data_IF_953074656062
#
_entry.id   IF_953074656062
#
_cell.length_a   1.000
_cell.length_b   1.000
_cell.length_c   1.000
_cell.angle_alpha   90.00
_cell.angle_beta   90.00
_cell.angle_gamma   90.00
#
_symmetry.space_group_name_H-M   'P 1'
#
loop_
_entity.id
_entity.type
_entity.pdbx_description
1 polymer ?
#
# COMPACT_ATOMS: atom_id res chain seq x y z
N UNK A 1 2.07 6.46 13.31
CA UNK A 1 2.00 6.47 12.35
C UNK A 1 0.39 5.91 11.59
N UNK A 2 -0.06 6.61 10.89
CA UNK A 2 -1.46 5.33 9.90
C UNK A 2 -0.64 5.28 8.98
N UNK A 3 -1.42 3.86 8.51
CA UNK A 3 -1.46 3.35 6.88
C UNK A 3 -2.82 2.76 6.74
N UNK A 4 -3.28 3.77 5.58
CA UNK A 4 -4.10 3.06 4.79
C UNK A 4 -3.81 2.11 3.62
N UNK A 5 -4.35 1.06 3.85
CA UNK A 5 -4.51 -0.57 2.84
C UNK A 5 -5.91 -0.17 1.92
N UNK A 6 -5.16 -0.58 0.48
CA UNK A 6 -6.40 -0.70 -0.51
C UNK A 6 -5.48 -1.72 -1.37
N UNK A 7 -6.27 -2.28 -2.05
CA UNK A 7 -5.66 -3.53 -3.15
C UNK A 7 -6.84 -3.80 -3.98
N UNK A 8 -6.14 -4.00 -5.24
CA UNK A 8 -7.22 -4.65 -6.56
C UNK A 8 -6.07 -6.23 -6.59
N UNK A 9 -7.49 -7.16 -7.15
CA UNK A 9 -6.98 -8.32 -7.84
C UNK A 9 -7.25 -8.61 -9.05
N UNK A 10 -5.86 -8.34 -10.06
CA UNK A 10 -6.29 -8.57 -11.45
C UNK A 10 -6.65 -10.34 -11.44
N UNK A 11 -7.62 -10.92 -11.76
CA UNK A 11 -7.82 -11.92 -12.33
C UNK A 11 -7.54 -12.21 -13.53
N UNK A 12 -6.67 -12.01 -14.61
CA UNK A 12 -6.82 -11.88 -16.08
C UNK A 12 -5.29 -10.95 -16.12
N UNK A 13 -4.27 -11.04 -15.21
CA UNK A 13 -2.91 -10.33 -16.24
C UNK A 13 -2.54 -10.66 -17.20
N UNK A 14 -1.11 -10.04 -17.40
CA UNK A 14 -0.79 -10.59 -18.67
C UNK A 14 0.28 -11.75 -18.05
N UNK A 15 0.92 -12.42 -19.29
CA UNK A 15 1.65 -13.74 -18.56
C UNK A 15 2.76 -13.26 -17.59
N UNK A 16 3.53 -12.31 -17.86
CA UNK A 16 4.38 -11.59 -16.92
C UNK A 16 4.11 -11.43 -15.56
N UNK A 17 2.84 -11.16 -15.37
CA UNK A 17 2.53 -10.49 -13.59
C UNK A 17 1.79 -11.40 -13.58
N UNK A 18 1.73 -13.07 -13.66
CA UNK A 18 0.74 -13.43 -12.98
C UNK A 18 1.78 -13.85 -11.61
N UNK A 19 0.99 -14.27 -10.36
CA UNK A 19 1.63 -15.10 -9.73
C UNK A 19 2.52 -13.29 -8.56
N UNK A 20 2.21 -12.53 -9.33
CA UNK A 20 2.95 -11.32 -8.71
C UNK A 20 2.57 -10.18 -7.77
N UNK A 21 3.25 -9.95 -7.20
CA UNK A 21 2.11 -8.16 -6.29
C UNK A 21 3.28 -7.10 -6.54
N UNK A 22 2.78 -6.29 -7.06
CA UNK A 22 2.62 -4.53 -7.12
C UNK A 22 2.50 -4.29 -5.44
N UNK A 23 3.46 -3.23 -5.13
CA UNK A 23 3.04 -2.36 -3.45
C UNK A 23 3.84 -1.49 -4.28
N UNK A 24 2.42 -0.24 -4.15
CA UNK A 24 2.79 1.05 -4.04
C UNK A 24 2.74 1.74 -2.81
N UNK A 25 3.50 2.81 -2.46
CA UNK A 25 3.37 3.08 -1.18
C UNK A 25 3.31 4.81 -1.13
N UNK A 26 3.08 5.27 -0.70
CA UNK A 26 3.10 6.98 -0.66
C UNK A 26 2.63 7.48 0.37
N UNK A 27 3.72 9.01 0.84
CA UNK A 27 3.61 9.01 1.88
C UNK A 27 2.78 10.52 1.88
N UNK A 28 1.71 10.98 2.52
CA UNK A 28 0.70 11.97 2.70
C UNK A 28 1.71 12.84 3.32
N UNK A 29 1.28 14.09 2.91
CA UNK A 29 1.47 16.04 3.49
C UNK A 29 2.99 16.48 3.58
N UNK A 30 3.63 15.91 3.19
CA UNK A 30 5.53 16.39 2.29
C UNK A 30 4.54 17.57 1.19
N UNK A 31 5.30 18.41 0.56
CA UNK A 31 5.23 19.31 -0.80
C UNK A 31 5.14 18.85 -1.28
N UNK A 32 6.08 17.23 -1.61
CA UNK A 32 6.43 16.54 -2.71
C UNK A 32 5.96 15.06 -2.10
N UNK A 33 4.64 14.31 -2.84
CA UNK A 33 4.12 13.28 -2.05
C UNK A 33 5.52 12.00 -2.43
N UNK A 34 6.13 11.99 -1.61
CA UNK A 34 7.30 10.74 -2.30
C UNK A 34 6.52 9.09 -2.39
N UNK A 35 6.61 8.96 -3.07
CA UNK A 35 5.95 7.71 -3.55
C UNK A 35 6.91 6.17 -4.06
N UNK A 36 7.03 5.17 -3.67
CA UNK A 36 7.41 4.23 -3.89
C UNK A 36 6.83 3.08 -4.72
N UNK A 37 7.35 2.07 -5.73
CA UNK A 37 6.59 1.12 -6.03
C UNK A 37 7.80 0.30 -6.45
N UNK A 38 7.33 -1.15 -5.83
CA UNK A 38 8.08 -2.11 -6.37
C UNK A 38 6.95 -3.39 -6.95
N UNK A 39 7.89 -4.53 -7.56
CA UNK A 39 7.16 -5.85 -7.86
C UNK A 39 8.43 -6.67 -7.59
N UNK A 40 7.56 -7.91 -6.97
CA UNK A 40 8.15 -9.12 -6.90
C UNK A 40 7.10 -10.36 -7.02
N UNK A 41 7.90 -11.81 -6.81
CA UNK A 41 6.50 -13.00 -6.58
C UNK A 41 5.77 -13.19 -5.26
N UNK A 42 4.75 -13.30 -5.38
CA UNK A 42 3.82 -13.01 -4.06
C UNK A 42 4.28 -14.76 -3.44
N UNK A 43 4.77 -15.66 -3.83
CA UNK A 43 5.44 -16.76 -2.91
C UNK A 43 7.28 -15.87 -2.33
N UNK A 44 7.68 -15.48 -3.02
CA UNK A 44 8.67 -14.21 -2.15
C UNK A 44 8.65 -13.23 -1.26
N UNK A 45 7.64 -12.89 -1.24
CA UNK A 45 7.70 -11.90 -1.20
C UNK A 45 6.41 -12.31 0.74
N UNK A 46 5.90 -13.71 0.66
CA UNK A 46 5.05 -13.74 1.39
C UNK A 46 6.14 -14.46 2.62
N UNK A 47 7.24 -15.49 2.06
CA UNK A 47 8.58 -15.83 2.77
C UNK A 47 8.88 -14.83 3.90
N UNK A 48 8.69 -15.33 5.15
CA UNK A 48 9.78 -15.01 6.18
C UNK A 48 10.28 -15.55 6.68
N UNK A 49 10.45 -17.06 6.47
CA UNK A 49 11.84 -17.25 6.82
C UNK A 49 12.86 -17.55 5.62
N UNK A 50 12.83 -16.27 4.29
CA UNK A 50 14.03 -16.29 3.53
C UNK A 50 13.43 -14.80 3.49
N UNK A 51 14.21 -13.79 4.29
CA UNK A 51 14.46 -11.92 4.23
C UNK A 51 15.04 -11.94 2.95
N UNK A 52 15.15 -12.94 1.48
CA UNK A 52 15.87 -12.40 0.76
C UNK A 52 14.74 -11.41 -0.19
N UNK A 53 13.59 -10.95 0.03
CA UNK A 53 12.52 -10.38 -0.28
C UNK A 53 13.35 -9.02 -0.97
N UNK A 54 13.87 -8.31 -1.89
CA UNK A 54 14.44 -7.43 -2.02
C UNK A 54 13.07 -6.32 -2.19
N UNK A 55 12.15 -6.46 -2.14
CA UNK A 55 10.87 -6.03 -2.27
C UNK A 55 10.71 -5.12 -1.08
N UNK A 56 10.69 -5.84 -0.06
CA UNK A 56 10.77 -5.40 1.65
C UNK A 56 11.61 -4.37 1.76
N UNK A 57 13.08 -4.77 1.58
CA UNK A 57 14.10 -4.52 2.16
C UNK A 57 14.04 -3.01 1.26
N UNK A 58 14.34 -3.00 -0.13
CA UNK A 58 13.82 -1.57 -0.53
C UNK A 58 12.31 -0.48 0.16
N UNK A 59 11.17 -1.24 0.50
CA UNK A 59 10.48 -0.36 0.85
C UNK A 59 11.23 -0.06 2.59
N UNK A 60 11.55 -1.31 2.86
CA UNK A 60 12.54 -0.40 4.67
C UNK A 60 13.78 0.99 3.90
N UNK A 61 13.92 0.71 3.29
CA UNK A 61 14.98 1.80 2.94
C UNK A 61 14.51 3.31 2.56
N UNK A 62 13.41 3.30 1.54
CA UNK A 62 12.06 4.30 1.07
C UNK A 62 11.95 4.95 2.54
N UNK A 63 11.50 4.00 3.93
CA UNK A 63 10.97 5.07 4.33
C UNK A 63 11.71 5.45 5.40
N UNK A 64 12.77 5.03 5.56
CA UNK A 64 14.30 5.37 6.22
C UNK A 64 14.46 6.49 5.82
N UNK A 65 14.22 6.72 4.21
CA UNK A 65 15.15 7.63 3.67
C UNK A 65 14.01 8.90 3.87
N UNK A 66 12.86 8.51 4.11
CA UNK A 66 11.82 9.27 4.31
C UNK A 66 11.56 10.33 5.83
N UNK A 67 12.93 9.36 6.60
CA UNK A 67 13.17 9.67 8.01
C UNK A 67 12.26 9.18 9.57
N UNK A 68 11.64 8.08 8.89
CA UNK A 68 10.98 7.47 9.62
C UNK A 68 12.18 6.31 10.76
N UNK A 69 12.00 6.48 12.17
CA UNK A 69 12.91 5.73 12.87
C UNK A 69 12.30 4.17 12.45
N UNK A 70 13.24 3.03 13.11
CA UNK A 70 13.78 1.87 12.71
C UNK A 70 12.43 0.90 13.72
N UNK A 71 11.66 1.46 14.72
CA UNK A 71 10.14 0.40 15.21
C UNK A 71 9.26 1.25 14.38
N UNK A 72 9.21 2.35 13.69
CA UNK A 72 8.15 2.81 12.66
C UNK A 72 8.12 2.00 11.31
N UNK A 73 9.64 2.10 11.19
CA UNK A 73 9.66 1.24 9.50
C UNK A 73 9.42 0.13 9.86
N UNK A 74 10.14 -1.03 10.94
CA UNK A 74 9.69 -2.16 11.45
C UNK A 74 8.01 -2.77 11.75
N UNK A 75 7.22 -1.64 12.34
CA UNK A 75 5.94 -1.42 12.66
C UNK A 75 5.04 -2.31 11.25
N UNK A 76 5.52 -0.34 10.19
CA UNK A 76 4.93 -0.67 8.76
C UNK A 76 5.12 -2.13 7.86
N UNK A 77 6.18 -2.59 7.86
CA UNK A 77 6.93 -3.97 7.28
C UNK A 77 5.72 -5.05 7.43
N UNK A 78 5.58 -4.98 9.20
CA UNK A 78 4.63 -6.00 9.65
C UNK A 78 3.30 -5.73 9.61
N UNK A 79 2.70 -4.62 9.29
CA UNK A 79 1.48 -4.57 8.85
C UNK A 79 0.85 -4.76 7.20
N UNK A 80 2.13 -4.26 6.39
CA UNK A 80 1.87 -4.68 5.09
C UNK A 80 2.20 -6.20 4.82
N UNK A 81 3.37 -7.02 5.45
CA UNK A 81 3.61 -8.65 5.52
C UNK A 81 1.86 -9.11 6.13
N UNK A 82 1.10 -8.53 6.91
CA UNK A 82 -0.06 -9.68 8.12
C UNK A 82 -1.38 -9.01 6.83
N UNK A 83 -0.99 -7.62 6.14
CA UNK A 83 -1.96 -7.51 5.17
C UNK A 83 -2.06 -8.56 3.53
N UNK A 84 -0.46 -8.56 3.54
CA UNK A 84 -1.11 -9.61 1.99
C UNK A 84 -1.00 -10.92 2.50
N UNK A 85 -1.06 -11.24 3.55
CA UNK A 85 -0.75 -12.83 3.72
C UNK A 85 -2.55 -12.81 4.15
N UNK A 86 -2.89 -11.98 4.67
CA UNK A 86 -4.46 -12.29 5.04
C UNK A 86 -5.20 -12.07 2.94
N UNK A 87 -5.01 -11.47 2.55
CA UNK A 87 -5.31 -11.44 1.38
C UNK A 87 -5.46 -12.85 0.13
N UNK A 88 -4.07 -13.31 0.46
CA UNK A 88 -3.13 -14.53 -0.12
C UNK A 88 -3.35 -15.94 0.31
N UNK A 89 -4.02 -15.78 1.45
CA UNK A 89 -4.73 -17.02 2.54
C UNK A 89 -5.35 -17.93 1.90
N UNK A 90 -5.27 -19.36 1.44
CA UNK A 90 -5.97 -20.14 1.17
C UNK A 90 -7.25 -19.95 1.19
N UNK A 91 -8.00 -19.92 2.42
CA UNK A 91 -9.20 -19.72 2.60
C UNK A 91 -9.83 -18.29 2.24
N UNK A 92 -9.53 -17.06 1.82
CA UNK A 92 -9.98 -16.24 1.45
C UNK A 92 -9.83 -16.60 -0.32
N UNK A 93 -11.28 -16.57 -0.60
CA UNK A 93 -11.19 -17.31 -2.43
C UNK A 93 -10.75 -16.30 -3.22
N UNK A 94 -10.44 -15.21 -3.08
CA UNK A 94 -10.23 -13.98 -3.90
C UNK A 94 -8.57 -13.84 -4.93
N UNK A 95 -7.85 -14.54 -4.21
CA UNK A 95 -6.45 -14.45 -4.61
C UNK A 95 -6.26 -16.21 -5.22
N UNK A 96 -5.36 -16.11 -6.61
CA UNK A 96 -5.10 -17.44 -6.97
C UNK A 96 -3.91 -17.74 -7.32
N UNK A 97 -3.28 -18.56 -7.82
CA UNK A 97 -1.19 -17.81 -8.53
C UNK A 97 -1.47 -17.30 -10.12
N UNK A 98 -2.92 -17.14 -10.73
CA UNK A 98 -3.21 -16.90 -11.75
C UNK A 98 -3.60 -15.54 -12.02
N UNK A 99 -3.45 -15.30 -10.76
CA UNK A 99 -3.69 -13.68 -10.59
C UNK A 99 -2.74 -12.39 -10.27
N UNK A 100 -2.82 -10.96 -10.83
CA UNK A 100 -1.82 -10.58 -9.84
C UNK A 100 -2.13 -9.18 -9.16
N UNK A 101 -1.19 -9.22 -7.47
CA UNK A 101 -1.94 -8.60 -6.76
C UNK A 101 -1.08 -6.77 -6.82
N UNK A 102 -2.29 -6.24 -6.30
CA UNK A 102 -1.58 -4.90 -6.44
C UNK A 102 -2.07 -4.30 -4.67
N UNK A 103 -1.29 -3.95 -4.11
CA UNK A 103 -1.21 -3.32 -2.66
C UNK A 103 -1.27 -1.68 -2.71
N UNK A 104 -2.00 -0.99 -2.32
CA UNK A 104 -1.67 0.20 -2.46
C UNK A 104 -1.39 0.63 -0.72
N UNK A 105 -0.53 1.79 -0.70
CA UNK A 105 -0.74 1.96 0.87
C UNK A 105 -0.40 3.43 0.91
N UNK A 106 -0.90 3.79 1.49
CA UNK A 106 -1.15 5.77 2.18
C UNK A 106 -0.45 5.88 3.49
N UNK A 107 0.63 6.58 3.47
CA UNK A 107 1.27 6.44 4.81
C UNK A 107 0.98 8.16 5.80
N UNK A 108 0.70 8.23 6.63
CA UNK A 108 0.40 9.55 7.06
C UNK A 108 1.00 9.30 8.39
N UNK A 109 2.23 10.47 8.65
CA UNK A 109 2.67 10.60 9.44
C UNK A 109 1.86 11.57 10.76
N UNK A 110 2.76 11.15 11.75
CA UNK A 110 1.72 11.37 12.99
C UNK A 110 1.92 13.73 13.21
N UNK A 111 2.19 13.63 12.90
CA UNK A 111 2.66 15.53 13.04
C UNK A 111 1.26 15.51 11.72
N UNK A 112 0.30 15.08 11.17
CA UNK A 112 -0.56 15.73 10.21
C UNK A 112 -1.63 14.98 11.24
N UNK A 113 -2.62 16.40 11.83
CA UNK A 113 -3.24 15.98 12.38
C UNK A 113 -4.76 15.83 11.47
N UNK A 114 -5.56 15.45 11.61
CA UNK A 114 -6.94 15.25 11.75
C UNK A 114 -7.35 16.34 10.26
N UNK A 115 -7.30 17.45 10.71
CA UNK A 115 -7.68 18.71 10.20
C UNK A 115 -6.92 18.66 9.05
N UNK A 116 -5.40 18.59 8.91
CA UNK A 116 -4.53 18.72 8.01
C UNK A 116 -5.20 17.69 6.94
N UNK A 117 -5.11 16.56 7.25
CA UNK A 117 -5.53 15.11 7.12
C UNK A 117 -6.78 15.39 5.76
N UNK A 118 -8.03 15.80 6.31
CA UNK A 118 -9.09 16.38 5.77
C UNK A 118 -9.02 17.86 4.87
N UNK A 119 -7.93 18.68 5.04
CA UNK A 119 -7.66 19.33 3.65
C UNK A 119 -6.73 18.79 2.67
N UNK A 120 -6.00 17.93 2.80
CA UNK A 120 -5.35 16.72 1.72
C UNK A 120 -6.22 16.43 0.93
N UNK A 121 -7.34 15.90 1.64
CA UNK A 121 -8.86 15.34 0.96
C UNK A 121 -9.75 16.45 0.09
N UNK A 122 -9.70 17.36 0.71
CA UNK A 122 -10.26 18.58 0.08
C UNK A 122 -9.36 19.17 -1.31
N UNK A 123 -7.91 19.08 -1.11
CA UNK A 123 -7.99 19.53 -2.17
C UNK A 123 -7.30 18.56 -3.05
N UNK A 124 -6.64 17.26 -2.95
CA UNK A 124 -6.41 15.98 -3.87
C UNK A 124 -8.18 15.55 -3.79
N UNK A 125 -8.52 15.90 -5.19
CA UNK A 125 -9.71 15.31 -5.82
C UNK A 125 -10.02 14.11 -6.05
N UNK A 126 -9.46 13.30 -5.25
CA UNK A 126 -9.30 11.67 -5.28
C UNK A 126 -9.41 11.06 -3.88
N UNK A 127 -10.62 10.17 -3.59
CA UNK A 127 -11.04 9.76 -2.34
C UNK A 127 -9.88 8.62 -2.41
N UNK A 128 -8.84 8.81 -1.04
CA UNK A 128 -7.93 7.30 -0.97
C UNK A 128 -8.62 6.03 -0.80
N UNK A 129 -9.49 5.91 -0.09
CA UNK A 129 -10.59 4.46 -0.19
C UNK A 129 -11.15 3.74 -0.94
N UNK A 130 -11.18 4.84 -2.01
CA UNK A 130 -12.08 4.14 -3.34
C UNK A 130 -11.22 4.60 -4.65
N UNK A 131 -10.45 5.50 -4.56
CA UNK A 131 -9.91 6.13 -5.72
C UNK A 131 -10.88 7.30 -6.75
N UNK A 132 -11.87 7.32 -6.27
CA UNK A 132 -13.21 8.08 -7.59
C UNK A 132 -12.57 9.38 -7.77
N UNK A 133 -12.71 10.32 -8.25
CA UNK A 133 -12.54 11.68 -8.49
C UNK A 133 -13.65 12.01 -7.88
N UNK A 134 -13.70 13.10 -6.94
CA UNK A 134 -14.69 13.67 -6.22
C UNK A 134 -15.42 14.92 -7.43
N UNK A 135 -16.75 14.56 -7.63
CA UNK A 135 -17.47 15.19 -6.67
C UNK A 135 -18.42 14.62 -6.45
N UNK A 136 -18.86 14.16 -5.08
CA UNK A 136 -19.99 14.15 -4.38
C UNK A 136 -20.70 15.59 -4.52
N UNK A 137 -21.52 15.70 -5.46
CA UNK A 137 -22.57 16.80 -4.90
C UNK A 137 -23.51 15.78 -3.92
N UNK A 138 -23.15 16.26 -2.16
CA UNK A 138 -24.27 15.78 -1.47
C UNK A 138 -25.58 16.80 -2.08
N UNK A 139 -26.69 16.15 -2.48
CA UNK A 139 -27.75 16.56 -2.86
C UNK A 139 -28.88 16.98 -1.57
N UNK A 140 -28.46 18.09 -0.98
CA UNK A 140 -28.86 18.88 -0.21
C UNK A 140 -30.61 18.65 -0.29
N UNK A 141 -31.34 17.64 0.99
CA UNK A 141 -32.81 17.64 1.04
C UNK A 141 -32.67 18.16 1.89
#
# INVERSE_FOLDING_TARGET
MRIFFSHEIDNNPEPEYAATIRVTATILGEDDIPTFTTLSLAKDFKDNENDECKSKEDFNYFLMEAGFNDDVVYDALVELIIYVDELTCPTSSEYSPGCALKVQLEIVPDYLDDECMAMLFVTNNVCPLCFVKLPCECEDQ
#
